data_IF_358466398984
#
_entry.id   IF_358466398984
#
_cell.length_a   1.000
_cell.length_b   1.000
_cell.length_c   1.000
_cell.angle_alpha   90.00
_cell.angle_beta   90.00
_cell.angle_gamma   90.00
#
_symmetry.space_group_name_H-M   'P 1'
#
loop_
_entity.id
_entity.type
_entity.pdbx_description
1 polymer ?
#
# COMPACT_ATOMS: atom_id res chain seq x y z
N UNK A 1 8.29 -21.19 -45.69
CA UNK A 1 8.94 -21.09 -45.19
C UNK A 1 8.05 -20.49 -43.42
N UNK A 2 8.51 -21.32 -43.15
CA UNK A 2 7.69 -21.94 -41.88
C UNK A 2 8.36 -21.94 -40.54
N UNK A 3 7.80 -20.90 -39.75
CA UNK A 3 7.84 -20.17 -38.70
C UNK A 3 7.75 -21.19 -37.44
N UNK A 4 9.16 -21.77 -36.52
CA UNK A 4 8.56 -22.86 -35.84
C UNK A 4 8.34 -22.02 -34.45
N UNK A 5 7.22 -22.45 -33.56
CA UNK A 5 7.13 -21.25 -32.23
C UNK A 5 7.55 -22.08 -30.96
N UNK A 6 8.48 -22.68 -30.77
CA UNK A 6 9.04 -23.39 -29.34
C UNK A 6 8.95 -22.48 -28.38
N UNK A 7 7.74 -22.11 -27.82
CA UNK A 7 8.09 -21.31 -26.46
C UNK A 7 7.83 -22.16 -25.14
N UNK A 8 7.82 -23.23 -25.54
CA UNK A 8 7.88 -24.76 -24.12
C UNK A 8 9.39 -24.62 -23.59
N UNK A 9 9.97 -23.87 -22.31
CA UNK A 9 10.61 -24.60 -21.71
C UNK A 9 10.68 -23.03 -20.94
N UNK A 10 9.57 -22.14 -19.91
CA UNK A 10 9.98 -21.25 -19.07
C UNK A 10 9.67 -21.85 -17.72
N UNK A 11 10.28 -22.22 -16.79
CA UNK A 11 9.97 -22.96 -15.87
C UNK A 11 8.87 -22.71 -14.46
N UNK A 12 7.41 -22.80 -14.37
CA UNK A 12 6.66 -21.95 -13.92
C UNK A 12 7.25 -21.83 -12.60
N UNK A 13 7.41 -20.91 -12.30
CA UNK A 13 7.75 -19.96 -10.74
C UNK A 13 6.80 -19.89 -10.13
N UNK A 14 6.71 -21.56 -9.36
CA UNK A 14 5.97 -21.84 -7.91
C UNK A 14 5.69 -20.80 -6.72
N UNK A 15 6.33 -19.56 -6.72
CA UNK A 15 6.10 -18.68 -6.02
C UNK A 15 7.06 -17.22 -6.35
N UNK A 16 6.47 -16.30 -6.37
CA UNK A 16 6.87 -15.10 -7.00
C UNK A 16 8.29 -14.90 -5.82
N UNK A 17 9.43 -14.30 -6.61
CA UNK A 17 10.43 -13.84 -6.14
C UNK A 17 10.30 -12.93 -4.77
N UNK A 18 10.59 -13.39 -3.30
CA UNK A 18 10.79 -12.65 -1.98
C UNK A 18 11.45 -11.31 -2.44
N UNK A 19 11.09 -10.09 -2.16
CA UNK A 19 11.75 -8.95 -2.50
C UNK A 19 13.17 -8.78 -1.63
N UNK A 20 12.78 -9.26 -1.07
CA UNK A 20 14.31 -9.25 -0.22
C UNK A 20 15.72 -9.49 -1.00
N UNK A 21 15.20 -10.19 -2.18
CA UNK A 21 16.13 -10.95 -3.61
C UNK A 21 16.69 -9.82 -4.38
N UNK A 22 16.32 -8.71 -4.48
CA UNK A 22 15.99 -7.35 -5.37
C UNK A 22 16.73 -6.25 -5.21
N UNK A 23 17.03 -6.07 -4.04
CA UNK A 23 17.46 -4.52 -3.22
C UNK A 23 18.79 -5.06 -2.21
N UNK A 24 19.93 -4.56 -3.28
CA UNK A 24 21.08 -4.96 -2.21
C UNK A 24 21.23 -4.36 -0.58
N UNK A 25 20.37 -3.12 -0.58
CA UNK A 25 20.01 -2.88 0.63
C UNK A 25 19.35 -2.82 1.87
N UNK A 26 18.18 -4.05 1.12
CA UNK A 26 17.14 -4.33 2.14
C UNK A 26 18.05 -4.82 3.69
N UNK A 27 17.15 -3.95 5.11
CA UNK A 27 18.41 -4.18 6.23
C UNK A 27 17.63 -6.06 6.31
N UNK A 28 18.76 -6.35 6.11
CA UNK A 28 19.12 -8.22 6.51
C UNK A 28 19.02 -8.58 7.94
N UNK A 29 17.85 -9.15 8.50
CA UNK A 29 17.92 -9.60 9.60
C UNK A 29 19.23 -10.42 9.96
N UNK A 30 20.07 -9.23 10.45
CA UNK A 30 21.41 -9.23 11.47
C UNK A 30 20.69 -9.27 12.96
N UNK A 31 20.45 -10.65 13.59
CA UNK A 31 20.19 -10.71 15.01
C UNK A 31 22.14 -10.33 15.68
N UNK A 32 22.12 -9.00 16.23
CA UNK A 32 22.72 -8.68 16.42
C UNK A 32 22.67 -7.91 18.20
N UNK A 33 23.26 -9.55 18.81
CA UNK A 33 23.49 -9.87 20.18
C UNK A 33 24.33 -8.39 21.12
N UNK A 34 23.73 -6.95 20.70
CA UNK A 34 24.66 -6.44 21.94
C UNK A 34 23.90 -5.15 22.64
N UNK A 35 24.22 -5.32 23.87
CA UNK A 35 23.78 -4.33 24.83
C UNK A 35 24.36 -3.46 24.85
N UNK A 36 23.62 -2.09 23.86
CA UNK A 36 24.23 -0.75 23.95
C UNK A 36 23.03 0.32 23.57
N UNK A 37 22.92 1.02 25.06
CA UNK A 37 22.15 2.07 25.11
C UNK A 37 22.70 3.39 24.56
N UNK A 38 22.36 3.43 23.43
CA UNK A 38 21.98 4.72 22.49
C UNK A 38 21.02 5.07 22.09
N UNK A 39 20.14 5.66 22.54
CA UNK A 39 18.81 5.79 22.29
C UNK A 39 18.96 7.05 20.83
N UNK A 40 19.16 6.79 20.00
CA UNK A 40 18.76 6.92 18.37
C UNK A 40 17.56 5.79 18.34
N UNK A 41 16.15 6.82 18.15
CA UNK A 41 14.58 6.59 17.88
C UNK A 41 15.53 5.27 16.60
N UNK A 42 14.26 4.52 17.00
CA UNK A 42 14.43 3.53 15.95
C UNK A 42 13.74 4.18 14.59
N UNK A 43 14.22 4.19 13.45
CA UNK A 43 14.61 4.60 11.94
C UNK A 43 13.92 3.50 11.13
N UNK A 44 12.10 4.00 11.54
CA UNK A 44 11.32 3.28 11.13
C UNK A 44 11.06 3.51 9.07
N UNK A 45 10.75 2.58 8.08
CA UNK A 45 10.67 2.93 6.49
C UNK A 45 9.65 4.04 6.56
N UNK A 46 10.22 5.50 5.92
CA UNK A 46 9.81 6.67 5.87
C UNK A 46 10.01 6.79 4.14
N UNK A 47 8.47 6.37 3.73
CA UNK A 47 7.98 6.64 1.89
C UNK A 47 7.66 8.23 1.46
N UNK A 48 8.34 8.54 0.96
CA UNK A 48 8.08 9.83 -0.24
C UNK A 48 6.98 9.21 -1.35
N UNK A 49 5.96 9.81 -1.54
CA UNK A 49 5.17 9.39 -2.37
C UNK A 49 5.05 11.08 -3.26
N UNK A 50 5.43 10.84 -4.35
CA UNK A 50 5.48 11.76 -5.88
C UNK A 50 5.01 11.64 -6.84
N UNK A 51 4.62 12.63 -7.82
CA UNK A 51 4.09 12.17 -8.97
C UNK A 51 5.08 12.00 -9.86
N UNK A 52 5.14 11.10 -10.68
CA UNK A 52 5.98 10.73 -11.44
C UNK A 52 5.85 11.67 -13.16
N UNK A 53 7.58 12.01 -13.34
CA UNK A 53 7.52 13.29 -14.06
C UNK A 53 6.93 12.87 -15.51
N UNK A 54 7.46 11.25 -15.86
CA UNK A 54 6.57 10.80 -17.32
C UNK A 54 5.50 9.98 -17.52
N UNK A 55 4.80 9.83 -16.45
CA UNK A 55 3.46 9.20 -16.57
C UNK A 55 2.49 9.27 -15.71
N UNK A 56 1.25 9.36 -15.85
CA UNK A 56 0.62 9.57 -14.72
C UNK A 56 0.22 8.84 -13.34
N UNK A 57 1.32 8.05 -13.11
CA UNK A 57 1.70 7.48 -12.33
C UNK A 57 2.07 8.10 -10.92
N UNK A 58 2.85 7.20 -10.04
CA UNK A 58 3.26 7.75 -8.83
C UNK A 58 4.84 7.13 -8.37
N UNK A 59 5.15 7.82 -8.05
CA UNK A 59 6.77 7.19 -7.73
C UNK A 59 6.76 7.14 -5.67
N UNK A 60 7.16 5.83 -5.59
CA UNK A 60 7.03 6.24 -3.55
C UNK A 60 9.08 5.40 -3.88
N UNK A 61 9.30 6.53 -2.87
CA UNK A 61 10.90 6.43 -2.83
C UNK A 61 11.16 6.21 -1.09
N UNK A 62 12.23 5.75 -0.76
CA UNK A 62 12.52 6.02 0.11
C UNK A 62 14.65 6.24 0.56
N UNK A 63 14.82 7.51 0.89
CA UNK A 63 16.09 7.66 1.20
C UNK A 63 16.85 8.14 -0.26
N UNK A 64 15.64 9.08 -0.76
CA UNK A 64 15.88 9.44 -2.56
C UNK A 64 15.85 8.11 -3.57
N UNK A 65 15.59 6.64 -2.95
CA UNK A 65 15.70 5.43 -4.19
C UNK A 65 14.33 5.07 -4.23
N UNK A 66 13.90 5.30 -5.66
CA UNK A 66 12.75 4.81 -6.08
C UNK A 66 12.59 3.13 -5.47
N UNK A 67 11.80 2.59 -4.81
CA UNK A 67 11.11 1.38 -4.39
C UNK A 67 10.34 0.51 -4.94
N UNK A 68 9.21 1.81 -5.36
CA UNK A 68 7.69 1.09 -5.76
C UNK A 68 7.55 2.35 -7.03
N UNK A 69 6.66 2.19 -8.26
CA UNK A 69 6.01 2.35 -8.79
C UNK A 69 4.28 2.56 -8.54
N UNK A 70 3.62 3.58 -8.98
CA UNK A 70 2.34 2.98 -8.87
C UNK A 70 1.36 3.28 -10.36
N UNK A 71 1.08 2.42 -11.13
CA UNK A 71 0.24 2.62 -12.34
C UNK A 71 -1.20 3.20 -11.69
N UNK A 72 -1.54 4.45 -12.76
CA UNK A 72 -3.10 4.91 -12.66
C UNK A 72 -3.65 4.57 -13.88
N UNK A 73 -4.55 3.59 -13.93
CA UNK A 73 -5.16 3.55 -15.34
C UNK A 73 -7.04 3.53 -15.34
N UNK A 74 -7.45 4.21 -16.35
CA UNK A 74 -8.78 4.49 -16.37
C UNK A 74 -9.65 3.61 -16.25
N UNK A 75 -11.03 4.24 -15.78
CA UNK A 75 -11.95 3.20 -15.53
C UNK A 75 -12.36 1.90 -16.19
N UNK A 76 -12.05 2.36 -17.46
CA UNK A 76 -12.10 0.64 -18.50
C UNK A 76 -11.36 -0.08 -17.93
N UNK A 77 -9.93 0.10 -17.78
CA UNK A 77 -8.96 -1.00 -17.62
C UNK A 77 -9.13 -1.13 -16.06
N UNK A 78 -9.00 -2.40 -16.14
CA UNK A 78 -9.13 -3.33 -14.44
C UNK A 78 -7.53 -3.68 -14.59
N UNK A 79 -6.97 -3.84 -13.20
CA UNK A 79 -6.65 -3.07 -12.32
C UNK A 79 -6.74 -1.67 -12.77
N UNK A 80 -7.80 -0.64 -11.93
CA UNK A 80 -7.32 1.09 -11.71
C UNK A 80 -6.49 1.57 -11.30
N UNK A 81 -5.91 0.93 -10.11
CA UNK A 81 -4.30 1.10 -9.60
C UNK A 81 -3.25 -0.50 -10.01
N UNK A 82 -1.97 -0.23 -9.57
CA UNK A 82 -1.43 -1.55 -9.96
C UNK A 82 0.13 -0.35 -9.34
N UNK A 83 0.43 -1.66 -8.16
CA UNK A 83 1.57 -1.49 -7.87
C UNK A 83 2.87 -2.15 -8.04
N UNK A 84 3.93 -1.61 -8.63
CA UNK A 84 5.24 -2.19 -8.98
C UNK A 84 6.10 -2.32 -8.65
N UNK A 85 7.24 -3.49 -8.50
CA UNK A 85 8.35 -3.20 -7.23
C UNK A 85 9.21 -2.30 -8.53
N UNK A 86 10.18 -1.42 -8.58
CA UNK A 86 10.75 -0.76 -8.77
C UNK A 86 10.13 0.70 -9.72
N UNK A 87 11.09 1.43 -11.00
CA UNK A 87 10.63 2.46 -11.02
C UNK A 87 9.91 2.77 -11.76
N UNK A 88 9.12 1.59 -12.93
CA UNK A 88 7.66 1.61 -14.00
C UNK A 88 6.98 0.68 -13.71
N UNK A 89 6.04 0.60 -14.85
CA UNK A 89 4.81 -0.63 -14.30
C UNK A 89 5.47 -1.87 -15.44
N UNK A 90 6.61 -2.23 -16.30
CA UNK A 90 7.60 -3.31 -15.99
C UNK A 90 8.29 -4.24 -15.28
N UNK A 91 8.45 -3.25 -14.20
CA UNK A 91 8.33 -4.52 -12.80
C UNK A 91 7.67 -5.08 -11.98
N UNK A 92 8.06 -6.30 -11.24
CA UNK A 92 7.32 -7.09 -10.85
C UNK A 92 5.92 -6.05 -10.00
N UNK A 93 4.48 -6.87 -10.56
CA UNK A 93 3.55 -6.27 -10.00
C UNK A 93 3.71 -7.21 -8.77
N UNK A 94 2.93 -5.98 -7.57
CA UNK A 94 2.99 -6.42 -6.16
C UNK A 94 1.55 -6.51 -5.81
N UNK A 95 0.58 -5.55 -6.23
CA UNK A 95 -0.77 -5.33 -5.95
C UNK A 95 -1.04 -4.63 -6.94
N UNK A 96 -2.87 -4.68 -6.36
CA UNK A 96 -3.73 -4.39 -7.75
C UNK A 96 -4.69 -3.73 -6.47
N UNK A 97 -5.75 -2.82 -7.31
CA UNK A 97 -6.35 -2.17 -6.78
C UNK A 97 -8.27 -1.65 -8.11
N UNK A 98 -8.76 -1.99 -7.65
CA UNK A 98 -10.26 -1.94 -8.62
C UNK A 98 -11.35 -1.30 -7.54
N UNK A 99 -12.42 -0.25 -8.73
CA UNK A 99 -13.12 0.20 -7.66
C UNK A 99 -14.29 -0.38 -8.33
N UNK A 100 -15.52 -0.49 -7.03
CA UNK A 100 -16.55 -0.66 -8.07
C UNK A 100 -17.43 0.64 -8.12
N UNK A 101 -18.43 0.44 -9.74
CA UNK A 101 -19.45 1.72 -10.30
C UNK A 101 -19.90 2.20 -8.90
N UNK A 102 -19.98 3.15 -8.21
CA UNK A 102 -20.75 3.64 -6.51
C UNK A 102 -20.68 3.34 -5.67
N UNK A 103 -19.41 2.11 -5.82
CA UNK A 103 -19.37 1.24 -3.90
C UNK A 103 -18.65 1.82 -3.58
N UNK A 104 -19.29 1.94 -2.03
CA UNK A 104 -18.23 2.80 -1.23
C UNK A 104 -16.92 1.66 -0.62
N UNK A 105 -17.24 0.41 -1.01
CA UNK A 105 -15.97 -0.47 -1.12
C UNK A 105 -14.96 -0.54 -1.97
N UNK A 106 -14.13 -1.31 -2.22
CA UNK A 106 -12.92 -1.31 -3.42
C UNK A 106 -12.45 -2.77 -2.75
N UNK A 107 -11.91 -3.30 -3.94
CA UNK A 107 -11.22 -4.76 -3.83
C UNK A 107 -9.81 -4.27 -3.88
N UNK A 108 -8.87 -5.18 -3.38
CA UNK A 108 -7.39 -5.49 -3.29
C UNK A 108 -7.00 -6.71 -3.28
N UNK A 109 -5.71 -6.91 -4.09
CA UNK A 109 -5.27 -8.14 -4.35
C UNK A 109 -3.91 -7.70 -3.79
N UNK A 110 -3.08 -8.89 -3.47
CA UNK A 110 -1.81 -8.64 -3.06
C UNK A 110 -1.10 -9.64 -3.61
N UNK A 111 0.06 -9.56 -4.70
CA UNK A 111 0.37 -11.05 -5.30
C UNK A 111 0.85 -10.33 -6.63
N UNK A 112 1.66 -11.39 -7.30
CA UNK A 112 2.17 -11.23 -8.41
C UNK A 112 1.27 -11.63 -9.92
N UNK A 113 0.20 -12.09 -9.91
CA UNK A 113 -0.76 -12.62 -10.67
C UNK A 113 -1.30 -11.33 -11.68
N UNK A 114 -0.98 -10.90 -12.83
CA UNK A 114 -1.81 -10.58 -13.79
C UNK A 114 -2.81 -10.04 -14.03
N UNK A 115 -3.60 -11.45 -13.52
CA UNK A 115 -5.25 -11.56 -14.18
C UNK A 115 -5.43 -12.51 -12.58
N UNK A 116 -6.26 -12.07 -11.55
CA UNK A 116 -6.24 -12.67 -10.29
C UNK A 116 -7.74 -13.22 -10.41
N UNK A 117 -8.13 -14.20 -9.87
CA UNK A 117 -9.35 -14.97 -10.17
C UNK A 117 -10.46 -14.17 -9.28
N UNK A 118 -11.69 -14.49 -8.90
CA UNK A 118 -12.38 -13.71 -8.28
C UNK A 118 -12.29 -14.07 -6.38
N UNK A 119 -11.62 -15.20 -6.47
CA UNK A 119 -12.01 -15.44 -5.12
C UNK A 119 -10.34 -14.94 -4.51
N UNK A 120 -9.47 -14.00 -5.30
CA UNK A 120 -8.12 -13.47 -4.87
C UNK A 120 -8.08 -12.16 -4.32
N UNK A 121 -9.63 -11.50 -4.21
CA UNK A 121 -9.55 -10.54 -4.00
C UNK A 121 -10.13 -10.10 -2.56
N UNK A 122 -9.18 -9.11 -1.83
CA UNK A 122 -9.82 -8.92 -0.60
C UNK A 122 -10.68 -7.34 -0.71
N UNK A 123 -11.50 -7.45 0.01
CA UNK A 123 -12.38 -6.27 0.26
C UNK A 123 -11.70 -5.32 1.00
N UNK A 124 -11.77 -3.74 1.00
CA UNK A 124 -11.68 -2.96 1.44
C UNK A 124 -12.76 -2.47 2.10
N UNK A 125 -13.10 -2.74 3.36
CA UNK A 125 -14.70 -1.75 3.94
C UNK A 125 -14.33 -0.67 4.45
N UNK A 126 -15.87 0.24 3.18
CA UNK A 126 -15.74 1.34 4.10
C UNK A 126 -16.74 1.78 5.18
N UNK A 127 -16.11 1.56 6.45
CA UNK A 127 -17.14 1.88 7.53
C UNK A 127 -17.28 3.33 8.21
N UNK A 128 -18.17 3.64 8.66
CA UNK A 128 -18.24 4.68 9.30
C UNK A 128 -18.46 4.14 11.05
N UNK A 129 -18.09 5.32 11.96
CA UNK A 129 -17.92 5.13 13.42
C UNK A 129 -18.53 4.96 14.40
N UNK A 130 -19.86 4.57 13.83
CA UNK A 130 -21.19 5.05 14.90
C UNK A 130 -21.19 6.45 15.21
N UNK A 131 -20.52 7.55 15.34
CA UNK A 131 -20.65 8.40 15.82
C UNK A 131 -21.45 10.16 14.88
N UNK A 132 -22.13 10.75 15.49
CA UNK A 132 -22.13 12.02 14.70
C UNK A 132 -21.61 12.76 13.91
N UNK A 133 -20.62 12.71 13.93
CA UNK A 133 -19.66 13.34 12.76
C UNK A 133 -18.21 12.31 12.33
N UNK A 134 -18.82 11.71 11.70
CA UNK A 134 -18.30 10.80 11.02
C UNK A 134 -17.22 11.17 10.44
N UNK A 135 -15.63 10.53 10.28
CA UNK A 135 -14.49 10.35 9.07
C UNK A 135 -14.51 8.38 8.65
N UNK A 136 -14.84 8.82 7.36
CA UNK A 136 -14.65 7.36 6.99
C UNK A 136 -13.55 6.63 7.52
N UNK A 137 -13.75 5.19 7.26
CA UNK A 137 -13.14 4.34 8.09
C UNK A 137 -12.43 3.71 6.64
N UNK A 138 -11.04 2.67 6.44
CA UNK A 138 -11.03 1.69 5.60
C UNK A 138 -10.72 0.59 6.07
N UNK A 139 -11.19 -0.58 6.74
CA UNK A 139 -10.57 -1.44 6.94
C UNK A 139 -10.58 -2.62 6.06
N UNK A 140 -9.12 -3.52 6.58
CA UNK A 140 -9.00 -4.56 5.67
C UNK A 140 -8.34 -5.37 6.66
N UNK A 141 -8.47 -6.57 6.46
CA UNK A 141 -7.45 -7.38 6.65
C UNK A 141 -6.51 -8.31 5.86
N UNK A 142 -5.43 -8.56 6.65
CA UNK A 142 -3.78 -8.99 6.50
C UNK A 142 -3.82 -10.47 7.29
N UNK A 143 -2.80 -11.41 6.52
CA UNK A 143 -2.55 -12.27 7.44
C UNK A 143 -0.96 -12.27 7.01
N UNK A 144 -0.36 -11.96 8.28
CA UNK A 144 0.59 -11.36 8.71
C UNK A 144 1.55 -12.91 8.73
N UNK A 145 2.25 -12.80 7.94
CA UNK A 145 3.78 -14.14 8.12
C UNK A 145 4.79 -13.52 9.31
N UNK A 146 4.41 -13.14 10.64
CA UNK A 146 5.51 -12.56 11.59
C UNK A 146 6.56 -13.76 11.54
N UNK A 147 7.83 -13.49 10.94
CA UNK A 147 8.59 -13.90 11.19
C UNK A 147 9.32 -15.25 12.04
N UNK A 148 8.51 -16.02 11.58
CA UNK A 148 8.84 -17.32 11.94
C UNK A 148 9.42 -18.13 11.38
N UNK A 149 10.61 -18.70 11.15
CA UNK A 149 10.92 -19.63 10.66
C UNK A 149 10.64 -21.21 11.41
N UNK A 150 9.53 -21.37 12.19
CA UNK A 150 8.75 -22.51 12.27
C UNK A 150 7.42 -22.64 11.38
N UNK A 151 7.08 -23.06 9.90
CA UNK A 151 6.21 -23.16 9.47
C UNK A 151 4.84 -23.42 10.16
N UNK A 152 4.96 -23.90 11.44
CA UNK A 152 3.77 -24.19 12.35
C UNK A 152 3.41 -23.58 13.48
N UNK A 153 4.20 -21.65 13.20
CA UNK A 153 3.38 -20.49 13.70
C UNK A 153 2.31 -20.30 13.07
N UNK A 154 1.40 -20.10 14.44
CA UNK A 154 -0.10 -19.38 14.01
C UNK A 154 0.09 -18.34 12.81
N UNK A 155 -0.35 -18.45 11.71
CA UNK A 155 -0.61 -16.96 10.93
C UNK A 155 -1.34 -16.10 11.61
N UNK A 156 -0.46 -14.63 12.09
CA UNK A 156 -1.60 -13.95 13.01
C UNK A 156 -2.80 -13.43 11.71
N UNK A 157 -3.92 -13.00 12.06
CA UNK A 157 -4.47 -12.43 11.11
C UNK A 157 -4.81 -11.14 11.81
N UNK A 158 -4.39 -9.87 11.38
CA UNK A 158 -4.14 -8.24 11.86
C UNK A 158 -5.60 -7.76 10.74
N UNK A 159 -6.09 -6.82 11.64
CA UNK A 159 -7.21 -6.04 11.18
C UNK A 159 -6.87 -4.48 11.47
N UNK A 160 -6.63 -4.09 10.19
CA UNK A 160 -6.04 -2.39 10.16
C UNK A 160 -7.32 -1.78 9.83
N UNK A 161 -7.13 -0.62 9.61
CA UNK A 161 -7.80 0.48 9.16
C UNK A 161 -6.99 1.64 8.76
N UNK A 162 -7.27 2.61 7.62
CA UNK A 162 -7.02 3.91 7.67
C UNK A 162 -7.84 4.59 7.79
N UNK A 163 -8.03 5.82 8.79
CA UNK A 163 -8.69 6.92 8.84
C UNK A 163 -8.36 8.35 9.16
N UNK A 164 -8.92 9.44 8.98
CA UNK A 164 -8.49 10.81 8.59
C UNK A 164 -7.71 10.88 9.81
N UNK A 165 -6.57 11.98 10.07
CA UNK A 165 -5.93 12.19 11.05
C UNK A 165 -6.25 13.97 11.38
N UNK A 166 -6.29 14.73 12.58
CA UNK A 166 -5.98 15.63 12.79
C UNK A 166 -4.65 16.10 14.05
N UNK A 167 -4.36 15.10 14.21
CA UNK A 167 -3.44 14.85 15.56
C UNK A 167 -1.98 15.67 14.91
N UNK A 168 -1.56 16.71 15.76
CA UNK A 168 -0.30 17.53 15.31
C UNK A 168 0.76 16.49 15.96
N UNK A 169 0.72 15.88 16.41
CA UNK A 169 1.74 14.92 17.67
C UNK A 169 2.35 13.98 16.49
N UNK A 170 1.19 13.21 15.75
CA UNK A 170 1.73 12.65 14.50
C UNK A 170 2.23 13.18 13.04
N UNK A 171 2.31 14.86 12.91
CA UNK A 171 2.70 15.23 12.00
C UNK A 171 1.56 15.66 11.00
N UNK A 172 0.71 15.60 11.59
CA UNK A 172 -1.22 15.88 10.74
C UNK A 172 -0.93 17.93 10.75
N UNK A 173 -1.45 17.99 9.80
CA UNK A 173 -2.40 18.98 9.70
C UNK A 173 -3.88 19.38 10.86
N UNK A 174 -4.17 20.31 11.39
CA UNK A 174 -5.28 20.41 11.29
C UNK A 174 -6.43 20.39 10.57
N UNK A 175 -6.01 21.42 9.54
CA UNK A 175 -7.07 21.50 8.12
C UNK A 175 -6.41 20.38 7.36
N UNK A 176 -5.58 19.58 7.22
CA UNK A 176 -5.77 18.60 6.15
C UNK A 176 -6.66 17.73 6.02
N UNK A 177 -7.69 17.89 4.45
CA UNK A 177 -8.40 16.58 4.60
C UNK A 177 -7.97 15.47 3.54
N UNK A 178 -6.70 15.30 3.92
CA UNK A 178 -5.97 14.12 3.21
C UNK A 178 -4.94 13.56 3.68
N UNK A 179 -4.94 13.90 5.44
CA UNK A 179 -3.59 13.22 6.40
C UNK A 179 -4.48 12.18 7.23
N UNK A 180 -3.58 10.99 6.96
CA UNK A 180 -4.17 9.41 7.42
C UNK A 180 -3.56 9.17 8.32
N UNK A 181 -3.69 7.97 8.95
CA UNK A 181 -3.77 7.05 10.48
C UNK A 181 -3.64 6.21 10.30
N UNK A 182 -2.74 4.49 10.36
CA UNK A 182 -3.13 3.58 10.03
C UNK A 182 -3.36 2.82 11.37
N UNK A 183 -4.38 2.36 11.96
CA UNK A 183 -4.25 1.59 12.94
C UNK A 183 -4.47 0.11 12.86
N UNK A 184 -4.19 -0.69 14.08
CA UNK A 184 -3.89 -2.00 14.34
C UNK A 184 -5.14 -2.21 15.17
N UNK A 185 -6.35 -2.68 15.05
CA UNK A 185 -7.43 -2.74 15.52
C UNK A 185 -7.40 -4.51 16.82
N UNK A 186 -6.19 -4.90 16.75
CA UNK A 186 -5.82 -5.90 17.62
C UNK A 186 -4.83 -5.61 18.77
N UNK A 187 -4.11 -4.78 18.34
CA UNK A 187 -3.11 -4.10 19.48
C UNK A 187 -3.68 -2.62 19.88
N UNK A 188 -5.03 -2.71 20.73
CA UNK A 188 -5.68 -1.55 21.92
C UNK A 188 -5.35 -0.19 20.61
N UNK A 189 -5.45 -0.37 19.47
CA UNK A 189 -6.14 0.75 18.46
C UNK A 189 -4.52 1.64 18.47
N UNK A 190 -3.28 0.89 18.42
CA UNK A 190 -2.04 1.33 18.02
C UNK A 190 -2.17 1.79 16.44
N UNK A 191 -1.16 2.87 16.14
CA UNK A 191 -1.00 3.51 15.18
C UNK A 191 0.14 3.14 14.60
N UNK A 192 -0.02 2.44 13.42
CA UNK A 192 1.46 1.83 12.88
C UNK A 192 1.80 2.65 11.60
N UNK A 193 1.14 3.15 11.05
CA UNK A 193 1.63 4.45 10.24
C UNK A 193 0.67 5.97 10.07
N UNK A 194 1.37 6.71 9.28
CA UNK A 194 0.68 8.62 9.23
C UNK A 194 1.08 8.51 7.68
N UNK A 195 0.01 9.08 7.02
CA UNK A 195 0.44 10.09 5.79
C UNK A 195 0.26 10.73 6.18
N UNK A 196 0.89 11.80 5.52
CA UNK A 196 0.75 13.51 5.74
C UNK A 196 0.85 13.73 3.81
N UNK A 197 0.03 14.85 3.62
CA UNK A 197 -0.66 15.08 2.38
C UNK A 197 -0.11 16.74 2.23
N UNK A 198 1.30 16.82 1.41
CA UNK A 198 1.37 17.91 1.07
C UNK A 198 0.97 18.70 -0.56
N UNK A 199 -0.14 18.25 -0.89
CA UNK A 199 -0.93 18.87 -1.82
C UNK A 199 -0.12 17.86 -3.45
N UNK A 200 1.16 18.00 -3.99
CA UNK A 200 2.02 17.60 -4.88
C UNK A 200 2.52 16.33 -4.61
N UNK A 201 3.13 16.05 -3.19
CA UNK A 201 3.72 15.55 -2.80
C UNK A 201 3.12 14.51 -1.43
N UNK A 202 3.21 13.38 -0.76
CA UNK A 202 2.76 12.74 0.40
C UNK A 202 3.97 12.22 1.18
N UNK A 203 3.91 12.19 2.43
CA UNK A 203 4.66 11.65 3.00
C UNK A 203 4.13 10.19 4.11
N UNK A 204 4.56 9.09 4.25
CA UNK A 204 4.25 7.78 4.29
C UNK A 204 5.14 7.43 5.58
N UNK A 205 4.65 7.61 6.55
CA UNK A 205 6.05 7.13 8.05
C UNK A 205 5.65 6.24 8.36
N UNK A 206 6.21 4.97 9.08
CA UNK A 206 6.15 4.13 9.68
C UNK A 206 6.21 4.38 10.95
N UNK A 207 5.51 3.71 11.93
CA UNK A 207 5.71 4.03 13.48
C UNK A 207 6.18 2.82 14.22
N UNK A 208 6.47 1.89 13.44
CA UNK A 208 7.07 0.33 13.92
C UNK A 208 7.86 -0.59 12.51
N UNK A 209 8.28 -1.40 12.77
CA UNK A 209 8.76 -2.57 11.46
C UNK A 209 7.06 -3.31 11.74
N UNK A 210 7.19 -3.32 10.63
CA UNK A 210 6.25 -4.73 10.12
C UNK A 210 6.51 -5.28 9.12
N UNK A 211 5.59 -6.41 8.66
CA UNK A 211 5.84 -7.24 7.49
C UNK A 211 5.63 -6.53 6.59
N UNK A 212 6.56 -7.19 5.34
CA UNK A 212 6.49 -6.70 3.72
C UNK A 212 4.73 -6.31 3.41
N UNK A 213 3.87 -7.63 3.53
CA UNK A 213 2.96 -7.57 3.03
C UNK A 213 2.23 -7.02 3.53
N UNK A 214 1.98 -6.15 4.99
CA UNK A 214 1.32 -5.27 5.44
C UNK A 214 1.83 -3.84 4.86
N UNK A 215 3.10 -3.69 4.62
CA UNK A 215 3.39 -2.53 4.35
C UNK A 215 2.69 -2.59 3.05
N UNK A 216 2.75 -3.48 1.89
CA UNK A 216 2.06 -3.40 0.59
C UNK A 216 0.71 -3.00 0.98
N UNK A 217 0.10 -3.63 1.73
CA UNK A 217 -1.54 -3.91 1.70
C UNK A 217 -1.94 -2.03 2.03
N UNK A 218 -0.79 -1.74 2.97
CA UNK A 218 -1.19 -0.37 3.52
C UNK A 218 -0.96 0.71 2.64
N UNK A 219 0.14 0.45 2.11
CA UNK A 219 0.53 1.09 0.01
C UNK A 219 -0.93 1.14 -0.17
N UNK A 220 -0.98 -0.08 -0.91
CA UNK A 220 -2.55 -0.30 -1.94
C UNK A 220 -3.44 0.49 -1.35
N UNK A 221 -3.92 0.13 -0.55
CA UNK A 221 -5.34 1.14 0.30
C UNK A 221 -4.68 2.87 -0.03
N UNK A 222 -4.27 2.74 0.79
CA UNK A 222 -3.58 4.29 1.19
C UNK A 222 -4.05 4.76 -0.39
N UNK A 223 -3.27 4.76 -1.38
CA UNK A 223 -3.62 4.75 -2.77
C UNK A 223 -4.72 4.93 -3.30
N UNK A 224 -4.93 3.90 -3.15
CA UNK A 224 -6.99 3.17 -3.41
C UNK A 224 -7.46 4.43 -3.32
N UNK A 225 -7.44 4.96 -1.79
CA UNK A 225 -8.29 5.72 -1.12
C UNK A 225 -8.27 7.37 -1.50
N UNK A 226 -6.81 7.55 -1.73
CA UNK A 226 -6.47 8.64 -2.09
C UNK A 226 -7.42 9.18 -3.09
N UNK A 227 -6.78 8.17 -4.55
CA UNK A 227 -7.09 8.20 -5.85
C UNK A 227 -8.92 8.80 -6.02
N UNK A 228 -9.31 7.54 -5.47
CA UNK A 228 -10.95 7.74 -5.34
C UNK A 228 -11.72 8.69 -4.63
N UNK A 229 -10.59 9.46 -3.51
CA UNK A 229 -11.20 10.89 -3.01
C UNK A 229 -10.72 11.75 -4.25
N UNK A 230 -10.16 12.09 -4.91
CA UNK A 230 -9.52 12.84 -5.93
C UNK A 230 -10.76 12.77 -7.25
N UNK A 231 -11.38 11.46 -7.47
CA UNK A 231 -12.31 11.22 -8.38
C UNK A 231 -13.69 11.95 -8.05
N UNK A 232 -13.96 11.56 -6.58
CA UNK A 232 -15.17 12.24 -6.10
C UNK A 232 -15.00 14.02 -6.02
N UNK A 233 -14.09 14.47 -5.29
CA UNK A 233 -14.08 15.87 -5.80
C UNK A 233 -13.78 16.48 -7.62
N UNK A 234 -13.09 15.37 -8.19
CA UNK A 234 -12.96 15.86 -9.51
C UNK A 234 -14.55 16.28 -10.02
N UNK A 235 -15.33 14.92 -10.23
CA UNK A 235 -16.93 14.51 -10.50
C UNK A 235 -17.89 15.52 -9.88
N UNK A 236 -17.70 16.24 -8.70
CA UNK A 236 -18.04 16.86 -8.18
C UNK A 236 -17.96 18.47 -9.04
N UNK A 237 -16.68 18.86 -9.36
CA UNK A 237 -16.22 20.32 -9.78
C UNK A 237 -16.34 20.53 -10.72
N UNK A 238 -16.86 18.95 -12.19
CA UNK A 238 -17.07 19.02 -13.10
C UNK A 238 -18.75 19.29 -13.26
N UNK A 239 -19.49 18.98 -12.48
CA UNK A 239 -20.98 18.94 -12.20
C UNK A 239 -21.58 20.52 -11.72
N UNK A 240 -20.23 20.75 -11.15
CA UNK A 240 -20.66 22.46 -10.61
C UNK A 240 -20.14 23.55 -11.72
N UNK A 241 -19.33 23.26 -12.51
CA UNK A 241 -19.27 23.98 -13.69
C UNK A 241 -19.80 23.59 -15.01
N UNK A 242 -20.88 22.87 -14.93
CA UNK A 242 -21.75 22.62 -16.14
C UNK A 242 -23.08 23.09 -15.76
#
# INVERSE_FOLDING_TARGET
MTIDSSYDDLPELDRPPTYAATDPLHPSNSVSNHANTDETPPNFPTYSIVSSHTSSGLNITHDEHQLYYIGRYDHQAKPELALYGGYDAYGPQLALAKFGLREKDFAIYLGGLKHPGANDWDVVRHATDGRLFHHPLYRFEITSSTASTDDRAPRVKQRLHWQKTHESKLGASYFSMRDFKLVDEGGDDEVLAVFTDHGRAGKLEFRRRVDERVEIAALITLMAMVERMKRVVGAAAKAVGA
#
